data_IF_258782400515
#
_entry.id   IF_258782400515
#
_cell.length_a   1.000
_cell.length_b   1.000
_cell.length_c   1.000
_cell.angle_alpha   90.00
_cell.angle_beta   90.00
_cell.angle_gamma   90.00
#
_symmetry.space_group_name_H-M   'P 1'
#
loop_
_entity.id
_entity.type
_entity.pdbx_description
1 polymer ?
#
# COMPACT_ATOMS: atom_id res chain seq x y z
N UNK A 1 -29.45 8.57 10.80
CA UNK A 1 -29.90 6.91 10.64
C UNK A 1 -28.69 6.53 11.37
N UNK A 2 -28.66 5.52 11.96
CA UNK A 2 -27.70 4.45 12.92
C UNK A 2 -27.13 3.65 11.95
N UNK A 3 -26.31 3.26 11.40
CA UNK A 3 -25.55 2.59 10.28
C UNK A 3 -25.91 1.32 10.69
N UNK A 4 -26.44 0.38 9.80
CA UNK A 4 -26.59 -0.84 9.68
C UNK A 4 -25.50 -1.62 10.06
N UNK A 5 -25.37 -2.59 10.56
CA UNK A 5 -24.00 -3.24 10.80
C UNK A 5 -23.01 -4.23 10.09
N UNK A 6 -23.79 -4.38 8.61
CA UNK A 6 -22.82 -4.70 7.62
C UNK A 6 -22.72 -3.67 6.35
N UNK A 7 -22.76 -2.08 6.35
CA UNK A 7 -22.40 -1.19 5.06
C UNK A 7 -21.05 -0.23 5.77
N UNK A 8 -20.37 -0.66 5.04
CA UNK A 8 -19.52 0.19 5.27
C UNK A 8 -19.48 1.23 4.58
N UNK A 9 -20.36 2.67 4.50
CA UNK A 9 -20.34 4.25 3.75
C UNK A 9 -19.05 4.45 3.27
N UNK A 10 -18.44 4.36 3.85
CA UNK A 10 -16.59 5.02 3.71
C UNK A 10 -16.48 4.14 2.37
N UNK A 11 -16.90 3.22 1.65
CA UNK A 11 -16.50 2.15 0.46
C UNK A 11 -17.61 2.06 -0.73
N UNK A 12 -18.54 3.48 -0.59
CA UNK A 12 -20.01 3.55 -1.44
C UNK A 12 -18.88 4.05 -2.63
N UNK A 13 -18.13 4.81 -2.66
CA UNK A 13 -17.71 5.51 -3.52
C UNK A 13 -17.10 4.30 -4.72
N UNK A 14 -17.10 3.76 -4.27
CA UNK A 14 -15.92 2.27 -5.38
C UNK A 14 -16.72 2.18 -6.20
N UNK A 15 -18.19 1.77 -6.03
CA UNK A 15 -19.78 0.82 -6.79
C UNK A 15 -20.27 2.06 -6.84
N UNK A 16 -20.18 3.74 -6.76
CA UNK A 16 -20.47 4.81 -7.67
C UNK A 16 -20.53 4.79 -8.69
N UNK A 17 -21.79 5.38 -10.05
CA UNK A 17 -20.95 5.85 -11.24
C UNK A 17 -19.83 6.96 -11.56
N UNK A 18 -19.45 7.73 -10.70
CA UNK A 18 -18.43 8.54 -11.16
C UNK A 18 -16.98 8.08 -9.59
N UNK A 19 -17.31 6.48 -9.48
CA UNK A 19 -16.20 6.39 -8.25
C UNK A 19 -14.61 6.45 -9.22
N UNK A 20 -13.76 6.80 -10.46
CA UNK A 20 -12.99 7.27 -10.85
C UNK A 20 -12.83 8.51 -10.31
N UNK A 21 -13.42 9.62 -10.09
CA UNK A 21 -13.59 10.87 -9.76
C UNK A 21 -13.65 11.12 -8.57
N UNK A 22 -14.76 10.19 -7.62
CA UNK A 22 -14.38 10.38 -6.19
C UNK A 22 -12.52 9.48 -5.42
N UNK A 23 -12.73 8.69 -6.24
CA UNK A 23 -11.28 8.09 -6.01
C UNK A 23 -9.90 9.44 -6.40
N UNK A 24 -9.89 10.31 -7.05
CA UNK A 24 -9.05 11.05 -7.91
C UNK A 24 -9.17 11.86 -6.72
N UNK A 25 -10.61 12.21 -5.88
CA UNK A 25 -10.31 13.56 -4.93
C UNK A 25 -9.72 12.74 -3.61
N UNK A 26 -10.07 11.82 -3.20
CA UNK A 26 -9.64 10.85 -2.25
C UNK A 26 -8.31 10.79 -2.04
N UNK A 27 -7.83 10.58 -2.81
CA UNK A 27 -6.17 10.14 -3.62
C UNK A 27 -5.51 11.93 -3.42
N UNK A 28 -6.01 13.05 -4.07
CA UNK A 28 -5.28 14.08 -3.32
C UNK A 28 -5.46 14.49 -2.11
N UNK A 29 -6.35 14.24 -1.45
CA UNK A 29 -6.44 14.27 0.04
C UNK A 29 -5.39 13.35 0.65
N UNK A 30 -5.02 12.01 0.54
CA UNK A 30 -4.23 11.11 0.84
C UNK A 30 -2.57 12.22 0.57
N UNK A 31 -2.49 12.67 -0.93
CA UNK A 31 -1.04 13.34 -1.21
C UNK A 31 -0.80 14.55 -0.49
N UNK A 32 -2.06 15.32 0.03
CA UNK A 32 -2.05 16.87 0.83
C UNK A 32 -1.18 16.15 2.09
N UNK A 33 -2.43 15.05 2.64
CA UNK A 33 -1.91 15.11 4.12
C UNK A 33 -0.29 14.25 4.11
N UNK A 34 0.59 13.54 3.23
CA UNK A 34 1.56 12.98 3.04
C UNK A 34 2.62 14.26 3.50
N UNK A 35 1.82 15.43 2.71
CA UNK A 35 2.78 17.03 3.26
C UNK A 35 2.02 17.88 3.90
N UNK A 36 1.75 17.20 5.14
CA UNK A 36 0.89 17.89 6.25
C UNK A 36 0.04 18.33 5.95
N UNK A 37 -0.76 18.86 5.04
CA UNK A 37 -1.75 19.51 5.11
C UNK A 37 -2.93 18.75 4.78
N UNK A 38 -3.52 18.78 6.32
CA UNK A 38 -4.94 18.13 6.93
C UNK A 38 -5.84 19.19 6.17
N UNK A 39 -6.11 19.80 5.30
CA UNK A 39 -7.15 20.68 5.06
C UNK A 39 -7.16 21.21 4.01
N UNK A 40 -7.95 20.93 3.22
CA UNK A 40 -7.81 21.18 1.87
C UNK A 40 -9.11 22.22 1.48
N UNK A 41 -9.18 23.43 0.63
CA UNK A 41 -9.78 24.24 0.07
C UNK A 41 -10.61 23.70 -1.08
N UNK A 42 -11.49 23.88 -1.76
CA UNK A 42 -12.04 23.05 -3.32
C UNK A 42 -11.58 23.91 -4.00
N UNK A 43 -10.59 25.27 -4.07
CA UNK A 43 -9.77 25.47 -5.00
C UNK A 43 -8.06 24.45 -5.17
N UNK A 44 -7.81 24.19 -4.21
CA UNK A 44 -6.78 23.59 -4.05
C UNK A 44 -6.98 22.31 -4.87
N UNK A 45 -7.98 21.46 -4.69
CA UNK A 45 -8.60 19.82 -4.21
C UNK A 45 -8.66 20.09 -6.49
N UNK A 46 -9.50 21.38 -6.69
CA UNK A 46 -9.48 21.68 -8.28
C UNK A 46 -8.24 21.79 -9.27
N UNK A 47 -7.31 22.53 -8.28
CA UNK A 47 -6.04 22.55 -9.05
C UNK A 47 -4.72 21.28 -9.15
N UNK A 48 -5.27 20.27 -7.57
CA UNK A 48 -4.58 19.11 -8.18
C UNK A 48 -5.30 18.18 -8.99
N UNK A 49 -6.47 18.50 -9.12
CA UNK A 49 -7.33 17.39 -10.31
C UNK A 49 -6.90 17.66 -11.36
N UNK A 50 -6.76 18.86 -11.79
CA UNK A 50 -6.51 20.03 -12.88
C UNK A 50 -4.75 19.32 -13.19
N UNK A 51 -3.96 19.50 -12.14
CA UNK A 51 -2.49 18.48 -12.63
C UNK A 51 -2.51 17.02 -12.88
N UNK A 52 -3.06 16.68 -12.30
CA UNK A 52 -3.47 14.91 -13.23
C UNK A 52 -3.97 14.82 -14.10
N UNK A 53 -4.35 15.83 -14.66
CA UNK A 53 -4.97 15.82 -15.96
C UNK A 53 -6.69 15.23 -16.40
N UNK A 54 -7.15 15.63 -14.74
CA UNK A 54 -8.55 15.19 -14.63
C UNK A 54 -9.72 16.48 -14.08
N UNK A 55 -9.43 17.75 -14.57
CA UNK A 55 -10.18 19.28 -14.41
C UNK A 55 -11.51 18.70 -13.87
N UNK A 56 -11.89 19.33 -12.96
CA UNK A 56 -13.47 19.59 -12.56
C UNK A 56 -13.95 20.30 -12.38
N UNK A 57 -15.45 21.10 -12.92
CA UNK A 57 -16.25 22.16 -13.19
C UNK A 57 -16.45 21.84 -11.57
N UNK A 58 -16.48 23.60 -11.61
CA UNK A 58 -16.78 24.39 -9.85
C UNK A 58 -18.19 23.35 -9.21
N UNK A 59 -19.02 23.24 -9.69
CA UNK A 59 -20.28 22.77 -9.26
C UNK A 59 -20.70 21.58 -9.05
N UNK A 60 -19.70 20.69 -9.85
CA UNK A 60 -19.33 19.15 -10.13
C UNK A 60 -18.40 18.55 -8.94
N UNK A 61 -17.54 19.62 -8.97
CA UNK A 61 -16.43 19.41 -7.48
C UNK A 61 -17.33 19.39 -6.29
N UNK A 62 -18.26 20.90 -6.06
CA UNK A 62 -18.88 21.17 -5.12
C UNK A 62 -20.04 19.37 -4.74
N UNK A 63 -21.02 19.12 -5.82
CA UNK A 63 -21.38 17.69 -4.97
C UNK A 63 -20.81 16.42 -5.10
N UNK A 64 -19.35 16.25 -5.37
CA UNK A 64 -18.64 15.26 -5.05
C UNK A 64 -18.22 15.94 -3.82
N UNK A 65 -17.81 16.64 -3.64
CA UNK A 65 -17.43 17.14 -2.09
C UNK A 65 -18.43 16.70 -0.92
N UNK A 66 -20.02 17.10 -1.13
CA UNK A 66 -20.76 17.12 -0.52
C UNK A 66 -20.76 15.32 -0.49
N UNK A 67 -21.31 14.32 -1.39
CA UNK A 67 -21.54 13.02 -1.47
C UNK A 67 -20.50 12.07 -0.36
N UNK A 68 -18.71 12.84 -0.68
CA UNK A 68 -17.87 12.04 -0.05
C UNK A 68 -18.28 12.81 1.39
N UNK A 69 -18.79 13.37 1.91
CA UNK A 69 -19.16 13.96 3.28
C UNK A 69 -20.65 12.98 3.66
N UNK A 70 -21.01 13.01 2.50
CA UNK A 70 -22.23 11.98 2.95
C UNK A 70 -22.43 10.45 3.51
N UNK A 71 -21.05 10.23 2.51
CA UNK A 71 -19.96 8.73 2.59
C UNK A 71 -19.48 8.65 3.88
N UNK A 72 -18.88 9.61 4.73
CA UNK A 72 -18.12 9.56 5.97
C UNK A 72 -16.93 10.00 5.62
N UNK A 73 -16.38 9.85 4.18
CA UNK A 73 -15.24 9.90 3.35
C UNK A 73 -14.05 11.49 3.86
N UNK A 74 -14.98 12.80 3.85
CA UNK A 74 -14.42 13.43 4.08
C UNK A 74 -15.70 14.24 5.59
N UNK A 75 -15.20 15.77 5.56
CA UNK A 75 -15.42 16.13 7.30
C UNK A 75 -15.21 17.66 6.86
N UNK A 76 -16.66 18.69 6.90
CA UNK A 76 -16.59 19.96 6.49
C UNK A 76 -16.53 20.79 7.60
N UNK A 77 -15.79 21.50 7.41
CA UNK A 77 -14.73 22.94 8.47
C UNK A 77 -15.21 24.22 7.73
N UNK A 78 -15.76 25.06 8.85
CA UNK A 78 -16.00 26.26 8.74
C UNK A 78 -14.39 27.13 8.10
N UNK A 79 -14.71 28.26 7.40
CA UNK A 79 -12.78 28.70 6.48
C UNK A 79 -13.20 30.28 7.28
N UNK A 80 -12.71 30.13 8.46
CA UNK A 80 -12.59 31.59 9.34
C UNK A 80 -12.11 32.46 9.12
N UNK A 81 -11.18 32.02 7.72
CA UNK A 81 -10.00 33.38 7.39
C UNK A 81 -10.27 34.75 7.31
N UNK A 82 -9.93 35.42 7.98
CA UNK A 82 -9.83 36.93 7.55
C UNK A 82 -10.08 37.32 5.49
N UNK A 83 -11.64 38.44 5.81
CA UNK A 83 -11.41 38.41 4.43
C UNK A 83 -10.97 39.74 3.60
N UNK A 84 -11.17 39.38 2.55
CA UNK A 84 -10.29 40.73 1.45
C UNK A 84 -11.55 41.40 0.99
N UNK A 85 -12.49 40.61 0.17
CA UNK A 85 -13.77 41.72 -0.08
C UNK A 85 -14.84 41.03 0.25
N UNK A 86 -16.22 41.90 -0.11
CA UNK A 86 -17.40 41.84 0.47
C UNK A 86 -18.32 40.55 -0.44
N UNK A 87 -18.02 40.16 -1.67
CA UNK A 87 -18.58 39.43 -2.11
C UNK A 87 -17.98 37.72 -1.94
N UNK A 88 -16.91 37.86 -0.68
CA UNK A 88 -16.44 36.75 -0.24
C UNK A 88 -16.90 36.18 0.89
N UNK A 89 -17.32 36.86 1.72
CA UNK A 89 -18.22 37.16 2.59
C UNK A 89 -19.60 36.45 2.85
N UNK A 90 -20.20 36.37 1.61
CA UNK A 90 -21.64 36.04 1.53
C UNK A 90 -21.28 34.34 1.11
N UNK A 91 -20.12 34.02 0.66
CA UNK A 91 -20.62 32.28 0.35
C UNK A 91 -19.92 31.55 1.57
N UNK A 92 -20.83 30.76 2.29
CA UNK A 92 -20.31 29.37 3.09
C UNK A 92 -18.69 28.69 2.46
N UNK A 93 -17.69 29.22 2.97
CA UNK A 93 -16.59 28.80 2.35
C UNK A 93 -16.02 27.38 3.54
N UNK A 94 -15.95 26.33 3.25
CA UNK A 94 -15.53 25.00 3.79
C UNK A 94 -14.22 24.68 3.63
N UNK A 95 -13.50 24.50 4.50
CA UNK A 95 -12.15 23.78 4.27
C UNK A 95 -12.70 21.98 4.56
N UNK A 96 -12.41 21.28 3.40
CA UNK A 96 -12.27 19.85 3.65
C UNK A 96 -11.09 18.92 4.47
N UNK A 97 -11.41 18.36 5.28
CA UNK A 97 -10.72 17.32 5.84
C UNK A 97 -10.90 15.60 5.48
N UNK A 98 -9.96 14.78 5.27
CA UNK A 98 -10.25 13.10 5.76
C UNK A 98 -9.74 12.97 6.38
N UNK A 99 -11.29 12.40 6.60
CA UNK A 99 -11.62 12.08 8.31
C UNK A 99 -10.73 10.27 7.93
N UNK A 100 -11.02 9.99 9.18
CA UNK A 100 -10.29 8.61 9.66
C UNK A 100 -10.83 7.10 8.86
N UNK A 101 -12.36 7.43 9.39
CA UNK A 101 -12.92 6.33 8.05
C UNK A 101 -12.47 6.33 7.05
N UNK A 102 -12.22 7.45 5.80
CA UNK A 102 -12.17 7.53 4.32
C UNK A 102 -10.86 7.57 4.19
N UNK A 103 -9.87 7.90 4.96
CA UNK A 103 -8.65 7.11 5.15
C UNK A 103 -8.32 6.05 4.72
N UNK A 104 -8.65 5.40 5.97
CA UNK A 104 -8.65 3.72 6.36
C UNK A 104 -9.18 2.93 5.03
N UNK A 105 -10.45 3.64 4.26
CA UNK A 105 -10.83 3.12 3.22
C UNK A 105 -9.57 3.27 1.81
N UNK A 106 -9.57 4.47 1.47
CA UNK A 106 -8.69 4.34 0.57
C UNK A 106 -7.17 3.92 0.84
N UNK A 107 -6.77 3.68 1.81
CA UNK A 107 -5.40 3.07 2.14
C UNK A 107 -5.52 1.29 2.01
N UNK A 108 -6.84 0.26 2.30
CA UNK A 108 -7.52 -0.62 2.11
C UNK A 108 -7.70 -0.78 0.52
N UNK A 109 -7.93 0.43 -0.38
CA UNK A 109 -7.89 -0.34 -1.70
C UNK A 109 -6.98 -0.09 -2.46
N UNK A 110 -5.64 0.79 -2.06
CA UNK A 110 -4.77 1.04 -2.11
C UNK A 110 -3.65 -0.30 -2.08
N UNK A 111 -3.92 -0.87 -0.69
CA UNK A 111 -3.24 -2.28 -0.84
C UNK A 111 -4.07 -3.47 -1.39
N UNK A 112 -5.05 -3.25 -1.80
CA UNK A 112 -5.63 -4.41 -2.69
C UNK A 112 -5.20 -4.06 -4.49
N UNK A 113 -5.24 -2.61 -4.44
CA UNK A 113 -4.78 -2.72 -6.18
C UNK A 113 -2.98 -3.12 -5.90
N UNK A 114 -2.38 -2.50 -5.27
CA UNK A 114 -0.98 -3.33 -5.34
C UNK A 114 -0.66 -4.41 -5.26
N UNK A 115 -1.33 -5.00 -4.07
CA UNK A 115 -1.35 -6.90 -4.06
C UNK A 115 -2.00 -7.24 -5.51
N UNK A 116 -3.13 -6.58 -6.50
CA UNK A 116 -3.13 -7.66 -7.28
C UNK A 116 -1.96 -6.44 -8.94
N UNK A 117 -1.38 -5.89 -8.40
CA UNK A 117 -0.47 -5.35 -9.44
C UNK A 117 1.10 -5.71 -9.14
N UNK A 118 1.47 -6.57 -8.50
CA UNK A 118 2.86 -7.00 -7.96
C UNK A 118 3.27 -8.49 -9.03
N UNK A 119 4.31 -8.12 -9.99
CA UNK A 119 4.58 -9.51 -10.67
C UNK A 119 4.88 -9.80 -9.63
N UNK A 120 5.14 -10.93 -9.47
CA UNK A 120 5.79 -12.24 -8.26
C UNK A 120 7.07 -11.84 -8.89
N UNK A 121 7.78 -11.85 -7.98
CA UNK A 121 9.17 -12.21 -8.24
C UNK A 121 10.05 -13.06 -7.42
N UNK A 122 10.85 -13.99 -7.20
CA UNK A 122 11.30 -14.87 -6.22
C UNK A 122 12.30 -14.17 -6.13
N UNK A 123 12.59 -13.10 -5.14
CA UNK A 123 14.26 -12.43 -4.75
C UNK A 123 15.04 -13.16 -3.60
N UNK A 124 15.61 -13.74 -4.10
CA UNK A 124 16.87 -14.53 -3.48
C UNK A 124 17.35 -13.22 -2.55
N UNK A 125 17.67 -12.11 -2.42
CA UNK A 125 17.86 -11.24 -1.87
C UNK A 125 17.65 -11.18 -0.56
N UNK A 126 16.49 -11.40 -0.13
CA UNK A 126 15.50 -11.63 1.06
C UNK A 126 16.23 -12.68 2.04
N UNK A 127 16.67 -14.19 1.49
CA UNK A 127 17.30 -15.07 1.85
C UNK A 127 18.79 -14.93 2.69
N UNK A 128 19.59 -13.85 1.98
CA UNK A 128 20.38 -12.81 2.11
C UNK A 128 20.22 -12.52 3.55
N UNK A 129 19.42 -11.28 3.49
CA UNK A 129 19.09 -10.48 4.56
C UNK A 129 18.78 -11.37 5.66
N UNK A 130 18.00 -12.04 5.73
CA UNK A 130 17.45 -13.29 6.73
C UNK A 130 18.92 -14.01 7.49
N UNK A 131 19.81 -14.28 6.50
CA UNK A 131 20.90 -14.81 7.04
C UNK A 131 21.84 -13.54 8.18
N UNK A 132 21.87 -12.66 7.39
CA UNK A 132 22.76 -12.09 7.99
C UNK A 132 22.06 -10.97 9.69
N UNK A 133 20.51 -11.08 9.38
CA UNK A 133 20.03 -10.40 10.31
C UNK A 133 19.80 -12.02 11.52
N UNK A 134 19.68 -13.17 11.38
CA UNK A 134 20.34 -13.98 12.06
C UNK A 134 21.81 -14.27 12.76
N UNK A 135 22.54 -14.02 11.88
CA UNK A 135 24.39 -13.69 12.37
C UNK A 135 23.92 -12.36 13.65
N UNK A 136 23.58 -11.28 13.48
CA UNK A 136 23.43 -10.00 14.02
C UNK A 136 22.60 -10.48 15.33
N UNK A 137 21.33 -11.43 15.45
CA UNK A 137 20.79 -11.92 16.29
C UNK A 137 21.84 -12.99 17.20
N UNK A 138 22.65 -13.58 16.82
CA UNK A 138 23.22 -14.20 17.84
C UNK A 138 24.59 -13.57 18.91
N UNK A 139 25.45 -12.55 17.61
CA UNK A 139 25.87 -11.42 18.25
C UNK A 139 25.34 -10.41 19.42
N UNK A 140 23.93 -9.94 19.43
CA UNK A 140 23.20 -9.38 20.27
C UNK A 140 22.71 -10.38 21.59
N UNK A 141 22.79 -11.47 21.56
CA UNK A 141 21.92 -12.47 22.18
C UNK A 141 23.56 -12.75 22.53
N UNK A 142 24.83 -12.88 22.35
CA UNK A 142 25.82 -13.47 23.69
C UNK A 142 26.40 -12.20 24.01
N UNK A 143 25.72 -10.67 24.37
CA UNK A 143 26.05 -9.48 24.69
C UNK A 143 25.85 -10.09 26.27
N UNK A 144 26.53 -9.34 26.79
CA UNK A 144 26.69 -9.26 28.55
C UNK A 144 26.88 -8.08 29.45
N UNK A 145 25.74 -7.42 29.84
CA UNK A 145 24.52 -7.69 29.81
C UNK A 145 23.84 -7.55 28.50
N UNK A 146 23.06 -8.58 28.46
CA UNK A 146 21.81 -8.85 27.23
C UNK A 146 21.02 -7.60 27.02
N UNK A 147 20.99 -7.21 26.09
CA UNK A 147 19.93 -6.17 25.16
C UNK A 147 19.26 -6.49 24.99
N UNK A 148 18.15 -6.47 25.76
CA UNK A 148 16.50 -6.87 25.36
C UNK A 148 15.91 -6.19 24.20
N UNK A 149 16.48 -4.90 24.08
CA UNK A 149 15.72 -3.76 23.13
C UNK A 149 16.40 -4.27 22.00
N UNK A 150 17.68 -3.99 21.77
CA UNK A 150 18.29 -4.79 20.46
C UNK A 150 18.14 -6.22 20.13
N UNK A 151 17.53 -7.46 21.09
CA UNK A 151 17.16 -8.56 20.34
C UNK A 151 15.46 -8.69 19.92
N UNK A 152 14.76 -7.98 20.85
CA UNK A 152 13.42 -7.80 20.20
C UNK A 152 12.99 -6.88 19.08
N UNK A 153 14.01 -6.30 18.84
CA UNK A 153 14.20 -5.30 17.11
C UNK A 153 14.43 -6.19 16.34
N UNK A 154 15.91 -7.00 16.70
CA UNK A 154 16.19 -7.85 15.58
C UNK A 154 15.35 -9.06 15.24
N UNK A 155 14.46 -9.60 15.85
CA UNK A 155 13.63 -10.53 16.00
C UNK A 155 12.71 -9.97 15.26
N UNK A 156 11.54 -8.85 15.43
CA UNK A 156 10.94 -7.84 14.61
C UNK A 156 10.94 -7.94 13.08
N UNK A 157 12.24 -7.37 13.05
CA UNK A 157 12.21 -7.28 11.68
C UNK A 157 12.86 -8.77 10.72
N UNK A 158 13.40 -9.66 11.36
CA UNK A 158 13.26 -10.82 10.77
C UNK A 158 12.43 -11.84 10.58
N UNK A 159 11.34 -11.36 11.51
CA UNK A 159 10.17 -11.85 10.94
C UNK A 159 9.70 -10.96 10.13
N UNK A 160 9.37 -9.87 9.47
CA UNK A 160 9.11 -9.30 8.93
C UNK A 160 9.74 -9.77 7.39
N UNK A 161 10.91 -9.67 7.16
CA UNK A 161 12.06 -10.66 6.23
C UNK A 161 11.15 -11.65 5.71
N UNK A 162 10.79 -12.40 6.39
CA UNK A 162 9.92 -13.72 6.55
C UNK A 162 8.82 -13.52 6.09
N UNK A 163 7.63 -12.85 6.13
CA UNK A 163 6.52 -12.36 5.67
C UNK A 163 6.18 -12.12 4.59
N UNK A 164 7.79 -10.71 4.08
CA UNK A 164 7.89 -10.32 2.66
C UNK A 164 8.42 -11.58 1.52
N UNK A 165 9.11 -12.36 2.86
CA UNK A 165 9.60 -13.31 1.57
C UNK A 165 8.37 -13.98 0.90
N UNK A 166 7.63 -14.89 2.00
CA UNK A 166 6.37 -15.67 2.00
C UNK A 166 5.52 -14.77 1.19
N UNK A 167 4.83 -13.69 1.13
CA UNK A 167 4.29 -12.77 0.06
C UNK A 167 4.96 -12.66 -1.17
N UNK A 168 5.80 -12.81 -1.38
CA UNK A 168 6.64 -12.60 -2.57
C UNK A 168 6.57 -14.33 -3.52
N UNK A 169 7.06 -14.56 -2.39
CA UNK A 169 6.76 -16.54 -3.10
C UNK A 169 5.17 -16.67 -3.60
N UNK A 170 4.07 -16.23 -2.90
CA UNK A 170 2.97 -16.34 -3.40
C UNK A 170 2.40 -15.66 -4.63
N UNK A 171 3.31 -14.11 -4.44
CA UNK A 171 2.66 -13.50 -5.62
C UNK A 171 3.50 -14.21 -7.06
N UNK A 172 4.19 -14.52 -6.78
CA UNK A 172 4.98 -15.58 -8.11
C UNK A 172 4.61 -16.37 -8.21
N UNK A 173 3.70 -17.66 -7.34
CA UNK A 173 2.71 -18.42 -7.90
C UNK A 173 1.59 -18.28 -8.44
N UNK A 174 0.97 -16.92 -7.70
CA UNK A 174 0.24 -16.47 -8.69
C UNK A 174 0.47 -15.99 -10.39
N UNK A 175 1.74 -15.20 -10.49
CA UNK A 175 1.58 -14.66 -12.11
C UNK A 175 1.77 -15.93 -12.36
N UNK A 176 2.94 -17.31 -12.31
CA UNK A 176 2.74 -18.20 -12.96
C UNK A 176 1.03 -18.50 -13.74
N UNK A 177 0.01 -18.94 -12.65
CA UNK A 177 -1.03 -19.48 -13.64
C UNK A 177 -1.44 -18.56 -14.07
N UNK A 178 -1.51 -17.01 -13.46
CA UNK A 178 -2.22 -15.76 -14.72
C UNK A 178 -1.39 -16.33 -15.89
N UNK A 179 -0.27 -16.72 -15.95
CA UNK A 179 0.21 -16.42 -17.29
C UNK A 179 0.14 -17.56 -18.31
N UNK A 180 0.06 -19.17 -17.82
CA UNK A 180 -0.11 -20.04 -17.93
C UNK A 180 -1.58 -20.17 -18.55
N UNK A 181 -2.70 -19.78 -17.68
CA UNK A 181 -4.35 -19.18 -18.64
C UNK A 181 -4.54 -17.81 -19.82
N UNK A 182 -3.33 -17.59 -20.15
CA UNK A 182 -3.35 -16.95 -21.52
C UNK A 182 -3.52 -17.07 -22.87
N UNK A 183 -4.85 -17.62 -22.83
CA UNK A 183 -5.06 -18.12 -24.29
C UNK A 183 -5.28 -17.02 -25.62
N UNK A 184 -4.06 -17.73 -26.57
CA UNK A 184 -3.52 -16.88 -27.39
C UNK A 184 -2.21 -16.38 -28.08
N UNK A 185 -1.21 -16.94 -27.21
CA UNK A 185 0.17 -17.02 -27.17
C UNK A 185 0.44 -18.14 -28.32
N UNK A 186 1.13 -17.73 -29.21
CA UNK A 186 2.08 -19.14 -30.03
C UNK A 186 2.82 -19.89 -28.99
N UNK A 187 2.99 -21.20 -29.77
CA UNK A 187 3.85 -21.95 -28.93
C UNK A 187 4.73 -21.96 -28.65
N UNK A 188 5.51 -20.93 -29.70
CA UNK A 188 7.68 -20.91 -29.56
C UNK A 188 7.27 -19.79 -28.49
N UNK A 189 6.29 -18.47 -28.43
CA UNK A 189 6.74 -17.72 -27.22
C UNK A 189 6.06 -18.67 -26.13
N UNK A 190 5.54 -19.24 -25.84
CA UNK A 190 5.50 -20.29 -24.68
C UNK A 190 5.90 -20.85 -24.25
N UNK A 191 6.49 -21.81 -25.19
CA UNK A 191 7.37 -22.49 -25.08
C UNK A 191 9.35 -21.34 -24.72
N UNK A 192 9.61 -20.29 -24.73
CA UNK A 192 10.33 -19.86 -24.68
C UNK A 192 10.18 -19.09 -23.60
N UNK A 193 9.20 -18.98 -22.67
CA UNK A 193 8.29 -18.72 -21.60
C UNK A 193 8.78 -19.56 -20.66
N UNK A 194 8.79 -20.93 -20.91
CA UNK A 194 8.69 -22.22 -19.90
C UNK A 194 10.50 -22.16 -19.82
N UNK A 195 11.47 -22.46 -21.10
CA UNK A 195 12.66 -22.61 -20.63
C UNK A 195 13.27 -21.68 -19.88
N UNK A 196 13.21 -19.83 -19.87
CA UNK A 196 13.70 -19.35 -19.05
C UNK A 196 12.49 -19.03 -17.70
N UNK A 197 11.73 -19.69 -17.11
CA UNK A 197 11.07 -20.28 -16.28
C UNK A 197 11.67 -21.64 -15.44
N UNK A 198 12.17 -22.39 -16.28
CA UNK A 198 12.82 -23.49 -15.90
C UNK A 198 14.24 -22.70 -15.38
N UNK A 199 14.94 -22.47 -16.17
CA UNK A 199 16.19 -21.75 -15.87
C UNK A 199 15.72 -20.70 -14.25
N UNK A 200 15.20 -19.87 -14.29
CA UNK A 200 15.11 -19.42 -13.26
C UNK A 200 15.11 -19.77 -12.01
N UNK A 201 13.76 -20.62 -11.83
CA UNK A 201 13.49 -21.66 -10.86
C UNK A 201 14.82 -22.78 -10.61
N UNK A 202 15.92 -23.21 -11.12
CA UNK A 202 16.51 -24.09 -11.08
C UNK A 202 18.05 -23.00 -10.37
N UNK A 203 17.85 -21.72 -10.95
CA UNK A 203 18.55 -20.69 -9.99
C UNK A 203 18.27 -20.51 -8.67
N UNK A 204 17.25 -20.50 -8.75
CA UNK A 204 16.32 -19.58 -7.53
C UNK A 204 16.58 -20.81 -6.13
N UNK A 205 16.19 -22.03 -6.67
CA UNK A 205 16.59 -23.62 -5.73
C UNK A 205 17.85 -23.77 -5.29
N UNK A 206 18.91 -23.43 -6.77
CA UNK A 206 20.24 -23.52 -5.90
C UNK A 206 20.43 -22.42 -5.24
N UNK A 207 20.16 -21.45 -5.00
CA UNK A 207 20.54 -20.38 -3.99
C UNK A 207 19.77 -20.16 -3.04
N UNK A 208 18.21 -21.09 -2.56
CA UNK A 208 17.48 -21.43 -1.69
C UNK A 208 18.56 -22.66 -0.67
N UNK A 209 19.03 -23.43 -1.03
CA UNK A 209 19.73 -24.41 -0.78
C UNK A 209 20.64 -24.02 0.06
N UNK A 210 21.83 -23.17 -0.60
CA UNK A 210 22.56 -22.86 -0.06
C UNK A 210 22.67 -21.86 1.12
N UNK A 211 21.29 -21.15 1.28
CA UNK A 211 21.25 -20.02 2.16
C UNK A 211 20.00 -20.95 3.28
N UNK A 212 19.52 -21.65 2.70
CA UNK A 212 18.94 -22.52 3.88
C UNK A 212 19.79 -23.57 4.88
N UNK A 213 20.93 -23.96 4.36
CA UNK A 213 22.39 -25.06 4.73
C UNK A 213 22.92 -23.42 6.08
N UNK A 214 23.43 -22.74 5.61
CA UNK A 214 23.83 -21.21 6.09
C UNK A 214 22.74 -20.86 7.36
N UNK A 215 21.20 -20.65 7.03
CA UNK A 215 20.52 -20.21 8.06
C UNK A 215 20.32 -21.45 9.00
N UNK A 216 20.42 -22.62 9.05
CA UNK A 216 20.51 -23.55 10.21
C UNK A 216 21.35 -23.78 10.58
N UNK A 217 22.75 -23.14 10.65
CA UNK A 217 24.02 -23.21 11.01
C UNK A 217 23.45 -21.77 12.29
N UNK A 218 23.47 -20.78 11.59
CA UNK A 218 23.09 -19.39 12.64
C UNK A 218 21.83 -19.78 13.43
N UNK A 219 20.58 -20.62 13.16
CA UNK A 219 19.82 -21.12 14.51
C UNK A 219 20.76 -22.04 15.34
N UNK A 220 21.15 -22.63 14.80
CA UNK A 220 21.75 -24.23 15.69
C UNK A 220 23.09 -22.86 16.66
N UNK A 221 23.58 -21.76 16.20
CA UNK A 221 24.68 -20.85 17.05
C UNK A 221 24.11 -20.63 18.21
N UNK A 222 22.40 -19.64 17.55
CA UNK A 222 21.18 -19.51 18.24
C UNK A 222 21.30 -20.04 19.75
N UNK A 223 20.72 -20.78 19.48
CA UNK A 223 19.85 -22.41 19.92
C UNK A 223 20.97 -22.58 21.39
N UNK A 224 22.65 -22.55 20.80
CA UNK A 224 23.44 -23.32 21.86
C UNK A 224 24.17 -21.72 23.08
N UNK A 225 23.86 -20.48 23.22
CA UNK A 225 23.52 -19.27 23.81
C UNK A 225 23.19 -19.70 25.21
#
# INVERSE_FOLDING_TARGET
MPSTPGQIRAFAYLIAEKAPVYRAVLAAFMQAKERFSLHLRPKEIAASLAACGEPLEPRELDAVLDQLCDWGNLEPHPDTAEVATVEDFYRPRYLYQLTVEGEAAERAVRAYLAFLDQPGELQTAALADIRDLLRDLAGVAAETPLDEGKVFRTLKLLCTRLEELTSRAQSFLRSLQRTIDLQGVSVEVFLAYKERLIDYLERFIGELVVAGGEIAVEIERIEAL
#
